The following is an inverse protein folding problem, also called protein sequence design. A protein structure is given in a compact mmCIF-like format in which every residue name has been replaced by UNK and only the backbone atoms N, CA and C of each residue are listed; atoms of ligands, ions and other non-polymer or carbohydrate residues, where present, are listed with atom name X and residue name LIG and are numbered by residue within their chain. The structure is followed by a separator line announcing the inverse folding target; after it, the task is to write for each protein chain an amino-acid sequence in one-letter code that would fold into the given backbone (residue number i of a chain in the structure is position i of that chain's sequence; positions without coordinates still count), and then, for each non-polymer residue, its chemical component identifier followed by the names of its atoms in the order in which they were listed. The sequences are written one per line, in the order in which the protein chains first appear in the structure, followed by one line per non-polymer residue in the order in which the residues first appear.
data_IF_571789212946
#
_entry.id   IF_571789212946
#
_cell.length_a   1.000
_cell.length_b   1.000
_cell.length_c   1.000
_cell.angle_alpha   90.00
_cell.angle_beta   90.00
_cell.angle_gamma   90.00
#
_symmetry.space_group_name_H-M   'P 1'
#
loop_
_entity.id
_entity.type
_entity.pdbx_description
1 polymer ?
#
# COMPACT_ATOMS: atom_id res chain seq x y z
N UNK A 1 22.64 33.27 9.06
CA UNK A 1 21.02 32.70 9.41
C UNK A 1 21.19 31.64 9.73
N UNK A 2 20.75 30.96 10.61
CA UNK A 2 19.89 29.56 11.07
C UNK A 2 19.65 29.02 9.99
N UNK A 3 19.78 27.84 9.56
CA UNK A 3 18.65 27.07 8.96
C UNK A 3 17.63 26.75 9.81
N UNK A 4 16.26 26.68 9.47
CA UNK A 4 15.28 26.21 10.33
C UNK A 4 15.33 25.03 10.57
N UNK A 5 14.78 23.82 11.99
CA UNK A 5 14.92 23.06 12.39
C UNK A 5 13.87 22.29 11.21
N UNK A 6 14.53 21.02 10.58
CA UNK A 6 13.18 20.42 9.74
C UNK A 6 13.11 18.86 10.61
N UNK A 7 14.18 18.44 11.27
CA UNK A 7 13.02 17.13 11.78
C UNK A 7 12.34 17.10 12.23
N UNK A 8 11.47 18.08 13.26
CA UNK A 8 9.92 17.86 13.30
C UNK A 8 8.75 17.50 12.71
N UNK A 9 9.71 18.48 10.66
CA UNK A 9 8.77 18.40 9.83
C UNK A 9 9.28 17.27 8.82
N UNK A 10 9.96 16.02 9.37
CA UNK A 10 10.06 14.89 8.63
C UNK A 10 9.21 14.27 7.53
N UNK A 11 7.23 14.18 8.13
CA UNK A 11 6.97 13.42 7.33
C UNK A 11 6.45 14.36 6.04
N UNK A 12 6.34 15.43 6.81
CA UNK A 12 6.13 16.37 5.60
C UNK A 12 6.84 16.53 4.15
N UNK A 13 8.53 16.65 4.69
CA UNK A 13 9.68 16.32 3.76
C UNK A 13 9.66 15.65 3.18
N UNK A 14 9.11 13.81 3.55
CA UNK A 14 9.17 12.69 2.83
C UNK A 14 8.11 13.17 1.99
N UNK A 15 6.82 13.39 2.72
CA UNK A 15 5.69 13.37 1.42
C UNK A 15 6.32 14.46 0.33
N UNK A 16 6.70 15.53 -0.05
CA UNK A 16 7.15 16.47 -0.37
C UNK A 16 8.03 16.28 -1.15
N UNK A 17 9.13 15.08 -0.75
CA UNK A 17 9.60 14.41 -1.78
C UNK A 17 9.06 13.33 -2.62
N UNK A 18 8.33 12.75 -1.79
CA UNK A 18 7.14 12.05 -3.16
C UNK A 18 6.12 12.45 -4.11
N UNK A 19 6.02 13.50 -3.50
CA UNK A 19 5.23 14.61 -4.37
C UNK A 19 6.26 15.18 -5.42
N UNK A 20 7.54 15.61 -5.12
CA UNK A 20 8.29 15.79 -6.52
C UNK A 20 8.63 14.59 -7.69
N UNK A 21 8.24 13.16 -7.23
CA UNK A 21 8.51 12.40 -8.31
C UNK A 21 7.25 11.86 -8.72
N UNK A 22 5.93 12.45 -8.07
CA UNK A 22 4.75 11.95 -8.87
C UNK A 22 4.97 13.94 -9.72
N UNK A 23 5.20 14.68 -9.61
CA UNK A 23 5.55 16.17 -10.79
C UNK A 23 6.11 15.61 -11.68
N UNK A 24 7.74 14.75 -11.14
CA UNK A 24 8.10 14.55 -12.60
C UNK A 24 8.02 13.54 -13.42
N UNK A 25 6.63 12.68 -12.77
CA UNK A 25 5.99 11.69 -13.16
C UNK A 25 4.45 11.82 -14.41
N UNK A 26 4.46 13.27 -13.68
CA UNK A 26 2.68 13.94 -14.08
C UNK A 26 3.38 14.55 -15.58
N UNK A 27 4.64 15.37 -15.58
CA UNK A 27 5.39 16.05 -16.43
C UNK A 27 5.57 14.51 -17.87
N UNK A 28 6.31 13.87 -17.51
CA UNK A 28 6.51 12.79 -18.48
C UNK A 28 5.31 12.08 -18.92
N UNK A 29 4.29 12.17 -18.19
CA UNK A 29 3.38 11.76 -19.06
C UNK A 29 2.05 12.28 -20.11
N UNK A 30 1.79 13.98 -19.33
CA UNK A 30 1.49 15.01 -19.58
C UNK A 30 1.90 16.13 -19.82
N UNK A 31 3.03 16.62 -20.40
CA UNK A 31 3.64 17.50 -20.17
C UNK A 31 3.14 18.47 -19.14
N UNK A 32 3.02 19.75 -19.16
CA UNK A 32 2.66 20.84 -18.45
C UNK A 32 1.03 21.05 -18.04
N UNK A 33 0.16 20.05 -19.14
CA UNK A 33 -1.53 19.94 -19.02
C UNK A 33 -2.10 20.39 -17.79
N UNK A 34 -1.61 19.07 -16.50
CA UNK A 34 -2.23 18.75 -15.67
C UNK A 34 -1.45 19.69 -13.74
N UNK A 35 -0.08 19.89 -14.06
CA UNK A 35 0.61 20.56 -13.50
C UNK A 35 0.45 21.63 -12.42
N UNK A 36 -0.84 22.84 -12.87
CA UNK A 36 -1.44 23.61 -12.21
C UNK A 36 -2.47 22.66 -10.74
N UNK A 37 -3.27 21.75 -10.90
CA UNK A 37 -3.72 20.32 -10.12
C UNK A 37 -3.20 20.36 -9.02
N UNK A 38 -1.78 20.04 -9.21
CA UNK A 38 -0.90 19.23 -8.24
C UNK A 38 -0.36 20.93 -7.96
N UNK A 39 0.07 21.66 -8.18
CA UNK A 39 0.55 22.97 -7.86
C UNK A 39 -0.54 23.80 -7.02
N UNK A 40 -1.83 23.89 -7.28
CA UNK A 40 -3.02 24.02 -6.13
C UNK A 40 -2.93 23.22 -4.91
N UNK A 41 -2.93 22.09 -5.24
CA UNK A 41 -3.04 20.48 -3.69
C UNK A 41 -1.53 21.23 -3.17
N UNK A 42 -0.38 21.43 -3.80
CA UNK A 42 0.39 22.03 -2.58
C UNK A 42 0.73 23.19 -2.47
N UNK A 43 0.19 24.39 -2.41
CA UNK A 43 -0.15 25.58 -1.97
C UNK A 43 -0.84 25.32 -0.78
N UNK A 44 -2.44 24.64 -1.37
CA UNK A 44 -3.35 24.94 -0.42
C UNK A 44 -2.68 24.28 1.25
N UNK A 45 -1.91 22.86 0.66
CA UNK A 45 -0.91 21.87 1.85
C UNK A 45 0.22 22.59 2.35
N UNK A 46 0.75 22.84 1.61
CA UNK A 46 2.06 24.11 2.62
C UNK A 46 1.19 25.57 3.29
N UNK A 47 0.26 26.21 3.00
CA UNK A 47 -0.09 26.85 3.37
C UNK A 47 -1.13 27.38 4.89
N UNK A 48 -1.56 25.34 4.02
CA UNK A 48 -2.74 25.04 5.42
C UNK A 48 -1.48 24.25 6.36
N UNK A 49 -0.29 23.67 6.20
CA UNK A 49 0.52 23.24 7.42
C UNK A 49 0.87 24.60 8.40
N UNK A 50 1.66 25.30 7.79
CA UNK A 50 2.23 26.67 8.57
C UNK A 50 1.03 26.78 9.16
N UNK A 51 -0.28 27.65 8.85
CA UNK A 51 -1.49 27.51 10.02
C UNK A 51 -1.33 26.51 11.13
N UNK A 52 -1.54 25.41 10.90
CA UNK A 52 -1.61 24.81 11.78
C UNK A 52 -0.59 24.19 12.83
N UNK A 53 0.95 24.20 12.37
CA UNK A 53 1.99 23.92 12.68
C UNK A 53 2.09 25.27 13.71
N UNK A 54 1.96 26.60 13.30
CA UNK A 54 1.99 27.39 14.42
C UNK A 54 1.07 27.69 15.32
N UNK A 55 -0.32 26.88 15.04
CA UNK A 55 -1.55 26.75 15.97
C UNK A 55 -1.02 25.96 16.87
N UNK A 56 -0.68 24.89 16.61
CA UNK A 56 -0.02 23.99 17.13
C UNK A 56 1.06 23.97 18.48
N UNK A 57 1.71 25.34 18.05
CA UNK A 57 2.97 25.36 18.76
C UNK A 57 2.29 25.71 20.76
N UNK A 58 1.27 25.95 20.98
CA UNK A 58 0.52 26.29 21.76
C UNK A 58 0.01 24.71 22.71
N UNK A 59 0.17 23.97 22.00
CA UNK A 59 0.11 22.43 22.64
C UNK A 59 0.96 22.19 22.85
N UNK A 60 1.59 21.37 24.08
CA UNK A 60 2.54 20.95 24.33
C UNK A 60 2.92 20.00 23.60
N UNK A 61 4.45 19.79 23.51
CA UNK A 61 4.26 18.55 22.78
C UNK A 61 4.41 16.91 23.39
N UNK A 62 4.05 16.33 23.28
CA UNK A 62 3.72 15.03 24.68
C UNK A 62 5.35 14.66 24.52
N UNK A 63 6.19 14.61 25.16
CA UNK A 63 7.23 14.33 25.31
C UNK A 63 7.65 12.86 25.06
N UNK A 64 7.31 11.70 23.94
CA UNK A 64 7.56 10.91 23.68
C UNK A 64 8.72 10.77 23.09
N UNK A 65 9.87 10.00 23.96
CA UNK A 65 11.05 10.22 23.22
C UNK A 65 11.17 8.40 22.75
N UNK A 66 11.35 8.43 21.34
CA UNK A 66 11.14 6.60 21.12
C UNK A 66 12.24 5.59 21.69
N UNK A 67 12.89 5.99 23.03
CA UNK A 67 13.81 5.38 23.03
C UNK A 67 13.31 4.03 23.73
N UNK A 68 13.88 2.60 22.79
CA UNK A 68 13.51 1.40 23.37
C UNK A 68 14.00 0.69 24.54
N UNK A 69 14.82 1.83 25.26
CA UNK A 69 15.51 1.44 26.30
C UNK A 69 14.26 0.80 27.51
N UNK A 70 13.49 0.41 26.99
CA UNK A 70 12.22 0.47 28.17
C UNK A 70 12.35 -1.52 28.34
N UNK A 71 12.91 -1.73 29.35
CA UNK A 71 12.42 -2.91 29.85
C UNK A 71 11.68 -2.71 30.88
N UNK A 72 10.51 -2.30 30.67
CA UNK A 72 9.38 -3.02 31.10
C UNK A 72 8.62 -3.94 30.70
N UNK A 73 8.71 -5.12 31.94
CA UNK A 73 8.23 -6.29 31.07
C UNK A 73 6.87 -6.36 30.85
N UNK A 74 5.89 -5.32 30.92
CA UNK A 74 5.06 -5.06 30.62
C UNK A 74 5.08 -4.88 28.73
N UNK A 75 5.76 -4.30 28.43
CA UNK A 75 6.03 -3.98 26.52
C UNK A 75 6.31 -5.07 25.83
N UNK A 76 7.58 -5.61 26.61
CA UNK A 76 7.72 -7.15 26.05
C UNK A 76 7.11 -8.21 26.07
N UNK A 77 6.13 -8.42 26.95
CA UNK A 77 4.57 -9.24 27.13
C UNK A 77 3.55 -9.23 25.87
N UNK A 78 3.40 -7.49 25.80
CA UNK A 78 2.12 -6.95 25.17
C UNK A 78 2.47 -7.27 23.71
N UNK A 79 4.03 -6.43 23.09
CA UNK A 79 4.96 -7.25 21.90
C UNK A 79 4.36 -8.48 21.49
N UNK A 80 4.96 -9.58 22.35
CA UNK A 80 4.59 -11.13 22.28
C UNK A 80 2.98 -11.21 22.05
N UNK A 81 2.44 -10.55 23.10
CA UNK A 81 0.82 -11.00 22.39
C UNK A 81 0.30 -10.88 21.32
N UNK A 82 0.63 -9.73 20.70
CA UNK A 82 -0.14 -8.87 19.50
C UNK A 82 1.14 -9.51 18.36
N UNK A 83 2.21 -10.47 18.38
CA UNK A 83 2.64 -11.31 17.47
C UNK A 83 2.20 -12.43 17.22
N UNK A 84 1.51 -12.89 19.01
CA UNK A 84 0.84 -14.41 18.79
C UNK A 84 -0.43 -13.99 18.23
N UNK A 85 -1.13 -13.08 18.22
CA UNK A 85 -2.63 -12.93 17.96
C UNK A 85 -2.19 -12.27 16.33
N UNK A 86 -1.15 -11.81 16.13
CA UNK A 86 -1.18 -12.21 14.87
C UNK A 86 -0.80 -13.06 14.09
N UNK A 87 -0.08 -14.21 14.47
CA UNK A 87 0.27 -15.13 13.60
C UNK A 87 -1.13 -16.13 13.85
N UNK A 88 -2.02 -15.88 14.94
CA UNK A 88 -3.30 -16.98 14.84
C UNK A 88 -3.77 -16.12 13.71
N UNK A 89 -4.47 -15.19 14.09
CA UNK A 89 -4.99 -14.32 12.68
C UNK A 89 -4.73 -14.89 11.70
N UNK A 90 -3.23 -14.93 10.77
CA UNK A 90 -2.97 -14.96 10.19
C UNK A 90 -3.07 -16.33 9.79
N UNK A 91 -3.17 -17.68 10.91
CA UNK A 91 -3.36 -18.66 10.50
C UNK A 91 -4.99 -19.14 10.18
N UNK A 92 -5.82 -18.78 11.10
CA UNK A 92 -7.49 -18.58 10.92
C UNK A 92 -7.78 -18.19 9.68
N UNK A 93 -7.07 -16.71 8.91
CA UNK A 93 -7.20 -16.12 7.50
C UNK A 93 -6.80 -17.45 6.27
N UNK A 94 -5.80 -18.07 6.45
CA UNK A 94 -5.57 -19.09 5.48
C UNK A 94 -6.53 -20.51 5.50
N UNK A 95 -6.87 -20.42 6.62
CA UNK A 95 -7.68 -21.59 6.96
C UNK A 95 -9.10 -21.61 6.08
N UNK A 96 -9.38 -20.11 6.68
CA UNK A 96 -10.97 -19.47 6.15
C UNK A 96 -10.74 -19.54 4.00
N UNK A 97 -9.54 -19.09 4.16
CA UNK A 97 -9.26 -19.17 2.27
C UNK A 97 -9.38 -20.81 1.78
N UNK A 98 -9.32 -21.50 2.72
CA UNK A 98 -9.54 -23.42 2.19
C UNK A 98 -7.81 -23.69 1.87
N UNK A 99 -7.41 -22.99 1.94
CA UNK A 99 -5.84 -23.31 1.48
C UNK A 99 -4.37 -22.23 1.29
N UNK A 100 -3.29 -22.15 1.23
CA UNK A 100 -2.27 -21.62 0.97
C UNK A 100 -2.35 -20.60 -1.11
N UNK A 101 -2.79 -18.92 -0.78
CA UNK A 101 -2.77 -18.65 -2.33
C UNK A 101 -1.59 -18.81 -3.25
N UNK A 102 -0.53 -18.87 -2.39
CA UNK A 102 0.82 -19.42 -3.37
C UNK A 102 1.23 -20.25 -3.91
N UNK A 103 0.74 -21.20 -2.54
CA UNK A 103 0.69 -22.59 -3.00
C UNK A 103 -0.30 -23.02 -4.61
N UNK A 104 -1.48 -22.87 -4.54
CA UNK A 104 -2.50 -22.63 -5.17
C UNK A 104 -1.76 -22.19 -6.83
N UNK A 105 -1.45 -20.93 -6.97
CA UNK A 105 -1.39 -20.22 -7.64
C UNK A 105 0.19 -20.94 -7.91
N UNK A 106 0.76 -21.77 -7.75
CA UNK A 106 2.10 -22.62 -8.33
C UNK A 106 1.50 -23.51 -8.91
N UNK A 107 0.55 -24.34 -8.55
CA UNK A 107 0.25 -25.46 -9.00
C UNK A 107 -0.83 -24.98 -10.31
N UNK A 108 -1.21 -24.03 -10.66
CA UNK A 108 -1.95 -23.41 -11.95
C UNK A 108 -0.85 -23.07 -13.11
N UNK A 109 -1.17 -23.68 -14.57
CA UNK A 109 -0.15 -23.03 -15.61
C UNK A 109 -0.75 -22.29 -16.40
N UNK A 110 -1.98 -21.73 -16.10
CA UNK A 110 -2.93 -20.28 -16.94
C UNK A 110 -2.71 -19.18 -15.92
N UNK A 111 -2.15 -17.87 -16.71
CA UNK A 111 -1.63 -16.48 -15.90
C UNK A 111 -3.31 -15.87 -15.84
N UNK A 112 -4.32 -16.71 -16.47
CA UNK A 112 -5.85 -15.99 -15.65
C UNK A 112 -6.07 -16.58 -14.25
N UNK A 113 -6.39 -18.27 -14.25
CA UNK A 113 -6.51 -18.43 -13.36
C UNK A 113 -5.30 -18.26 -12.16
N UNK A 114 -4.16 -17.91 -12.18
CA UNK A 114 -3.26 -17.53 -10.78
C UNK A 114 -4.00 -15.93 -10.36
N UNK A 115 -4.23 -14.62 -11.50
CA UNK A 115 -4.94 -13.56 -11.38
C UNK A 115 -6.18 -14.25 -10.66
N UNK A 116 -6.80 -14.61 -10.79
CA UNK A 116 -8.48 -15.44 -10.08
C UNK A 116 -8.07 -15.44 -8.47
N UNK A 117 -7.28 -16.50 -8.10
CA UNK A 117 -6.97 -16.32 -6.86
C UNK A 117 -6.24 -15.61 -6.60
N UNK A 118 -5.83 -14.21 -7.36
CA UNK A 118 -4.77 -13.56 -6.26
C UNK A 118 -6.34 -12.62 -5.96
N UNK A 119 -7.06 -12.42 -7.01
CA UNK A 119 -8.89 -11.68 -6.48
C UNK A 119 -9.38 -12.47 -5.31
N UNK A 120 -9.46 -13.59 -5.41
CA UNK A 120 -9.63 -14.58 -4.27
C UNK A 120 -9.46 -14.10 -2.95
N UNK A 121 -8.59 -13.72 -2.97
CA UNK A 121 -7.78 -13.46 -1.56
C UNK A 121 -8.28 -12.48 -0.86
N UNK A 122 -9.02 -11.42 -1.22
CA UNK A 122 -9.98 -10.25 -1.07
C UNK A 122 -11.44 -10.11 -1.88
N UNK A 123 -11.73 -10.92 -1.80
CA UNK A 123 -13.23 -10.99 -2.71
C UNK A 123 -13.88 -10.20 -1.53
N UNK A 124 -15.63 -10.16 -2.18
CA UNK A 124 -16.32 -9.56 -1.74
C UNK A 124 -17.14 -9.87 -0.51
N UNK A 125 -17.32 -11.20 -0.54
CA UNK A 125 -18.49 -11.99 0.07
C UNK A 125 -17.58 -12.48 1.62
N UNK A 126 -16.33 -12.04 1.83
CA UNK A 126 -15.54 -12.03 2.72
C UNK A 126 -16.11 -10.62 3.77
N UNK A 127 -16.43 -11.31 5.01
CA UNK A 127 -16.80 -9.71 6.00
C UNK A 127 -15.51 -9.33 6.45
N UNK A 128 -15.49 -7.71 7.04
CA UNK A 128 -15.05 -7.11 6.52
C UNK A 128 -13.72 -7.68 7.06
N UNK A 129 -13.59 -8.02 8.27
CA UNK A 129 -12.24 -8.46 9.18
C UNK A 129 -11.43 -9.89 8.41
N UNK A 130 -12.15 -10.18 7.69
CA UNK A 130 -11.20 -11.17 6.63
C UNK A 130 -10.53 -10.56 5.44
N UNK A 131 -11.32 -9.61 4.89
CA UNK A 131 -10.81 -8.53 3.75
C UNK A 131 -10.16 -7.45 4.07
N UNK A 132 -9.85 -7.06 5.00
CA UNK A 132 -9.18 -5.40 5.89
C UNK A 132 -8.20 -6.50 6.68
N UNK A 133 -8.08 -7.44 7.49
CA UNK A 133 -7.03 -7.53 8.38
C UNK A 133 -6.04 -8.11 8.16
N UNK A 134 -5.69 -8.80 6.60
CA UNK A 134 -4.74 -8.90 6.26
C UNK A 134 -4.19 -7.65 6.00
N UNK A 135 -4.51 -6.99 5.21
CA UNK A 135 -3.86 -5.41 4.94
C UNK A 135 -3.60 -4.77 6.27
N UNK A 136 -4.24 -4.63 7.15
CA UNK A 136 -4.23 -4.17 8.50
C UNK A 136 -2.73 -5.06 9.20
N UNK A 137 -3.05 -5.95 8.95
CA UNK A 137 -1.77 -6.61 9.57
C UNK A 137 -0.50 -6.40 8.79
N UNK A 138 -0.62 -6.71 7.50
CA UNK A 138 1.35 -6.13 6.73
C UNK A 138 0.93 -5.16 6.42
N UNK A 139 0.66 -4.25 6.40
CA UNK A 139 0.76 -2.38 6.47
C UNK A 139 0.75 -1.88 7.61
N UNK A 140 1.09 -2.53 9.19
CA UNK A 140 1.14 -1.55 9.98
C UNK A 140 1.68 -2.41 11.18
N UNK A 141 1.01 -3.65 11.43
CA UNK A 141 1.26 -4.57 12.90
C UNK A 141 2.92 -5.35 12.75
N UNK A 142 2.90 -5.68 11.60
CA UNK A 142 4.12 -6.66 11.24
C UNK A 142 5.30 -5.71 11.00
N UNK A 143 5.26 -4.57 10.18
CA UNK A 143 6.25 -3.43 9.90
C UNK A 143 6.59 -3.04 11.18
N UNK A 144 5.13 -2.60 11.78
CA UNK A 144 5.61 -2.14 13.27
C UNK A 144 6.73 -2.67 13.99
N UNK A 145 6.31 -4.22 14.35
CA UNK A 145 6.99 -5.24 15.15
C UNK A 145 8.14 -5.41 14.71
N UNK A 146 8.65 -5.23 13.22
CA UNK A 146 10.41 -5.52 12.63
C UNK A 146 10.75 -4.31 13.22
N UNK A 147 10.12 -3.74 13.05
CA UNK A 147 10.91 -1.91 13.66
C UNK A 147 11.01 -2.15 14.88
N UNK A 148 10.31 -2.45 15.63
CA UNK A 148 10.29 -2.61 17.14
C UNK A 148 11.42 -3.46 17.92
N UNK A 149 11.32 -4.58 17.37
CA UNK A 149 12.08 -5.68 17.30
C UNK A 149 13.57 -5.34 16.75
N UNK A 150 14.40 -4.43 16.06
CA UNK A 150 15.00 -3.80 15.55
C UNK A 150 16.13 -3.46 16.92
N UNK A 151 14.94 -2.80 17.72
CA UNK A 151 16.03 -2.17 18.78
C UNK A 151 16.00 -2.76 20.24
N UNK A 152 14.87 -4.22 20.37
CA UNK A 152 14.61 -4.75 21.39
C UNK A 152 15.35 -6.32 21.46
N UNK A 153 14.98 -7.28 20.81
CA UNK A 153 15.32 -8.77 20.43
C UNK A 153 15.76 -9.26 19.46
N UNK A 154 16.66 -9.40 18.86
CA UNK A 154 16.90 -10.52 17.90
C UNK A 154 16.42 -12.09 17.42
N UNK A 155 15.90 -12.36 18.28
CA UNK A 155 15.39 -13.20 18.23
C UNK A 155 13.44 -13.51 17.60
N UNK A 156 13.14 -12.21 18.56
CA UNK A 156 11.74 -11.98 18.23
C UNK A 156 11.94 -11.12 16.88
N UNK A 157 12.82 -10.51 16.22
CA UNK A 157 12.96 -9.69 15.03
C UNK A 157 12.94 -10.97 14.07
N UNK A 158 13.93 -12.13 13.69
CA UNK A 158 14.05 -13.38 13.43
C UNK A 158 12.69 -14.10 12.87
N UNK A 159 11.94 -14.39 14.24
CA UNK A 159 10.82 -14.73 14.81
C UNK A 159 9.47 -13.91 13.61
N UNK A 160 9.80 -12.79 13.56
CA UNK A 160 8.62 -12.20 13.21
C UNK A 160 9.24 -11.56 11.81
N UNK A 161 10.38 -11.74 11.17
CA UNK A 161 10.25 -11.28 9.78
C UNK A 161 10.13 -13.23 8.83
N UNK A 162 10.15 -13.86 9.60
CA UNK A 162 10.06 -14.99 9.03
C UNK A 162 8.29 -15.74 8.97
N UNK A 163 8.28 -15.31 9.87
CA UNK A 163 6.40 -15.50 10.03
C UNK A 163 5.61 -14.18 8.87
N UNK A 164 6.34 -13.15 9.22
CA UNK A 164 5.36 -11.94 7.97
C UNK A 164 5.81 -12.24 6.50
N UNK A 165 7.50 -12.58 6.63
CA UNK A 165 7.60 -12.88 5.04
C UNK A 165 6.66 -14.04 4.15
N UNK A 166 6.89 -15.05 5.40
CA UNK A 166 5.65 -16.37 4.56
C UNK A 166 4.68 -16.00 4.43
N UNK A 167 3.82 -15.31 5.41
CA UNK A 167 2.56 -14.37 5.62
C UNK A 167 2.67 -13.62 4.62
N UNK A 168 3.33 -12.40 4.25
CA UNK A 168 3.40 -11.82 2.97
C UNK A 168 3.12 -12.68 1.33
N UNK A 169 4.12 -13.69 1.01
CA UNK A 169 4.79 -14.24 0.42
C UNK A 169 3.04 -15.16 -0.18
N UNK A 170 2.69 -15.61 0.88
CA UNK A 170 1.33 -16.40 0.39
C UNK A 170 0.36 -15.77 0.28
N UNK A 171 -0.31 -14.24 0.78
CA UNK A 171 -0.64 -13.36 -0.15
C UNK A 171 -0.70 -13.18 -1.65
N UNK A 172 0.16 -13.41 -2.32
CA UNK A 172 0.70 -13.38 -3.59
C UNK A 172 0.82 -11.49 -3.80
N UNK A 173 0.85 -11.06 -2.77
CA UNK A 173 1.18 -9.67 -3.36
C UNK A 173 2.62 -9.11 -2.86
N UNK A 174 3.17 -8.60 -4.05
CA UNK A 174 4.48 -8.19 -4.26
C UNK A 174 4.97 -7.42 -3.53
N UNK A 175 4.32 -6.32 -3.05
CA UNK A 175 4.14 -5.23 -2.14
C UNK A 175 4.20 -5.40 -0.95
N UNK A 176 3.67 -6.21 -0.71
CA UNK A 176 3.91 -7.31 0.79
C UNK A 176 4.72 -7.20 1.75
N UNK A 177 5.82 -7.93 0.92
CA UNK A 177 7.00 -8.15 1.41
C UNK A 177 7.99 -6.81 1.33
N UNK A 178 7.60 -5.96 0.57
CA UNK A 178 8.40 -4.90 0.62
C UNK A 178 7.77 -4.19 2.46
N UNK A 179 6.76 -3.77 2.00
CA UNK A 179 6.41 -3.23 3.29
C UNK A 179 6.70 -3.68 4.43
N UNK A 180 6.46 -5.08 4.21
CA UNK A 180 7.10 -5.88 6.14
C UNK A 180 8.39 -5.08 6.47
N UNK A 181 9.36 -4.96 5.37
CA UNK A 181 10.78 -4.70 6.33
C UNK A 181 11.08 -3.22 5.80
N UNK A 182 10.43 -2.25 4.94
CA UNK A 182 10.23 -0.89 5.07
C UNK A 182 10.69 -0.31 5.76
N UNK A 183 9.86 -0.26 7.22
CA UNK A 183 10.55 1.16 8.33
C UNK A 183 11.78 0.53 8.95
N UNK A 184 12.15 -0.89 9.37
CA UNK A 184 13.18 -1.06 9.59
C UNK A 184 14.53 -1.24 8.56
N UNK A 185 14.40 -1.14 7.35
CA UNK A 185 15.31 -0.71 5.97
C UNK A 185 15.55 0.37 6.30
N UNK A 186 14.69 1.51 6.29
CA UNK A 186 14.69 3.40 5.82
C UNK A 186 15.52 3.16 7.21
N UNK A 187 14.94 3.30 8.41
CA UNK A 187 15.84 3.33 9.38
C UNK A 187 17.22 2.85 9.36
N UNK A 188 17.56 1.48 9.15
CA UNK A 188 19.16 1.50 8.92
C UNK A 188 19.45 2.04 7.78
N UNK A 189 19.67 2.54 6.83
CA UNK A 189 19.85 3.19 5.84
C UNK A 189 20.09 5.10 6.62
N UNK A 190 19.22 5.29 7.17
CA UNK A 190 19.25 7.02 7.85
C UNK A 190 20.67 6.62 9.03
N UNK A 191 20.15 5.77 9.40
CA UNK A 191 21.89 5.06 10.43
C UNK A 191 23.27 4.89 10.04
N UNK A 192 23.26 4.43 8.56
CA UNK A 192 24.51 3.96 7.76
C UNK A 192 24.54 2.72 8.33
N UNK A 193 24.15 1.82 8.67
CA UNK A 193 23.92 0.18 8.89
C UNK A 193 23.62 -0.46 7.67
N UNK A 194 24.82 -0.52 6.87
CA UNK A 194 24.51 -1.15 5.36
C UNK A 194 24.43 -2.14 5.35
N UNK A 195 25.10 -3.08 6.42
CA UNK A 195 25.08 -4.95 6.55
C UNK A 195 23.67 -5.62 7.05
N UNK A 196 23.02 -4.58 7.49
CA UNK A 196 21.64 -4.58 8.33
C UNK A 196 20.57 -4.14 7.05
N UNK A 197 20.79 -3.05 6.79
CA UNK A 197 20.20 -2.48 5.41
C UNK A 197 19.98 -3.70 4.16
N UNK A 198 21.35 -4.12 3.74
CA UNK A 198 21.34 -5.45 2.77
C UNK A 198 20.77 -6.53 3.42
N UNK A 199 21.03 -7.17 4.65
CA UNK A 199 20.09 -8.17 5.41
C UNK A 199 18.50 -8.12 4.65
N UNK A 200 18.03 -6.76 5.71
CA UNK A 200 16.64 -6.10 5.25
C UNK A 200 16.57 -6.51 3.82
N UNK A 201 17.00 -5.87 2.73
CA UNK A 201 16.52 -5.99 1.25
C UNK A 201 16.62 -7.04 0.61
N UNK A 202 17.58 -7.99 1.10
CA UNK A 202 17.26 -9.95 0.73
C UNK A 202 16.14 -10.40 1.07
N UNK A 203 15.16 -10.14 1.78
CA UNK A 203 14.01 -10.77 2.02
C UNK A 203 13.27 -10.15 1.40
N UNK A 204 12.81 -9.04 0.79
CA UNK A 204 11.94 -8.68 0.09
C UNK A 204 12.48 -8.88 -1.54
N UNK A 205 13.69 -8.73 -2.20
CA UNK A 205 13.97 -9.03 -2.76
C UNK A 205 13.84 -10.92 -3.38
N UNK A 206 14.23 -11.93 -2.90
CA UNK A 206 14.16 -12.99 -2.65
C UNK A 206 12.23 -12.91 -2.73
N UNK A 207 11.67 -12.65 -1.90
CA UNK A 207 10.26 -12.56 -2.21
C UNK A 207 9.64 -12.17 -3.06
N UNK A 208 10.16 -10.99 -3.77
CA UNK A 208 9.74 -10.86 -4.98
C UNK A 208 9.86 -11.36 -6.35
N UNK A 209 10.86 -12.04 -6.15
CA UNK A 209 11.62 -12.71 -7.46
C UNK A 209 11.01 -14.18 -7.19
N UNK A 210 10.79 -15.17 -6.37
CA UNK A 210 9.76 -16.17 -5.79
C UNK A 210 7.99 -15.42 -6.42
N UNK A 211 7.93 -14.42 -5.71
CA UNK A 211 6.45 -14.18 -6.46
C UNK A 211 6.21 -13.92 -8.06
N UNK A 212 7.52 -13.35 -8.60
CA UNK A 212 7.47 -13.53 -9.94
C UNK A 212 7.27 -14.76 -10.69
N UNK A 213 7.81 -15.45 -10.51
CA UNK A 213 7.93 -17.13 -11.01
C UNK A 213 6.44 -17.92 -10.59
N UNK A 214 5.88 -17.46 -9.56
CA UNK A 214 4.32 -18.10 -9.07
C UNK A 214 3.60 -17.28 -10.23
N UNK A 215 3.69 -15.98 -10.05
CA UNK A 215 2.44 -15.30 -10.88
C UNK A 215 2.40 -14.92 -12.25
N UNK A 216 3.88 -15.73 -12.97
CA UNK A 216 3.97 -15.96 -14.21
C UNK A 216 4.30 -17.10 -14.93
N UNK A 217 3.68 -18.33 -14.84
CA UNK A 217 3.80 -19.55 -15.07
C UNK A 217 4.39 -19.51 -16.10
N UNK A 218 4.47 -18.53 -17.59
CA UNK A 218 5.50 -18.67 -18.56
C UNK A 218 6.72 -17.82 -18.77
N UNK A 219 7.27 -17.97 -17.53
CA UNK A 219 8.74 -16.97 -16.90
C UNK A 219 9.23 -18.31 -15.65
N UNK A 220 8.56 -19.41 -15.62
CA UNK A 220 9.05 -19.86 -14.82
C UNK A 220 10.13 -21.10 -15.52
N UNK A 221 11.53 -21.48 -14.73
CA UNK A 221 12.71 -22.43 -15.31
C UNK A 221 11.99 -23.54 -15.38
N UNK A 222 12.49 -24.36 -16.25
CA UNK A 222 12.30 -25.92 -16.55
C UNK A 222 12.08 -26.64 -14.88
N UNK A 223 13.89 -26.11 -14.40
CA UNK A 223 13.70 -26.67 -13.22
C UNK A 223 12.59 -26.56 -12.13
N UNK A 224 11.99 -25.61 -11.93
CA UNK A 224 10.90 -25.30 -10.94
C UNK A 224 9.57 -25.60 -11.76
N UNK A 225 9.00 -25.79 -13.08
CA UNK A 225 8.10 -26.92 -13.18
C UNK A 225 8.20 -28.55 -12.34
N UNK A 226 9.19 -28.74 -13.11
CA UNK A 226 9.70 -29.97 -12.84
C UNK A 226 9.87 -30.41 -11.71
N UNK A 227 9.89 -29.71 -10.33
CA UNK A 227 9.80 -29.33 -9.01
C UNK A 227 8.16 -29.56 -8.82
N UNK A 228 7.69 -28.51 -9.20
CA UNK A 228 6.07 -28.34 -9.25
C UNK A 228 5.30 -29.81 -9.61
N UNK A 229 5.31 -30.37 -10.55
CA UNK A 229 5.03 -31.64 -11.13
C UNK A 229 5.02 -32.94 -10.16
N UNK A 230 6.46 -32.53 -9.48
CA UNK A 230 6.62 -34.06 -8.19
C UNK A 230 6.09 -33.21 -7.20
N UNK A 231 5.75 -32.08 -6.73
CA UNK A 231 5.02 -31.87 -5.60
C UNK A 231 3.41 -32.26 -6.16
N UNK A 232 2.96 -32.00 -7.40
CA UNK A 232 1.49 -32.09 -7.92
C UNK A 232 1.40 -33.69 -7.57
N UNK A 233 2.13 -34.93 -8.16
CA UNK A 233 2.61 -35.99 -7.66
C UNK A 233 2.03 -36.20 -6.76
N UNK A 234 2.71 -35.72 -5.67
CA UNK A 234 3.11 -36.20 -4.15
C UNK A 234 1.87 -35.64 -3.40
N UNK A 235 1.00 -34.42 -3.78
CA UNK A 235 0.08 -34.27 -2.94
C UNK A 235 -1.00 -33.89 -3.60
N UNK A 236 -2.06 -34.44 -3.10
CA UNK A 236 -3.50 -34.43 -3.91
C UNK A 236 -4.07 -32.46 -3.67
N UNK A 237 -3.47 -31.93 -3.55
CA UNK A 237 -3.21 -30.41 -2.81
C UNK A 237 -3.89 -29.56 -4.27
N UNK A 238 -4.61 -29.86 -5.13
CA UNK A 238 -4.99 -29.18 -6.31
C UNK A 238 -6.27 -28.90 -6.05
N UNK A 239 -6.35 -27.90 -6.28
CA UNK A 239 -8.28 -27.12 -6.29
C UNK A 239 -8.91 -28.07 -6.71
N UNK A 240 -9.81 -28.64 -6.00
CA UNK A 240 -10.81 -30.04 -6.12
C UNK A 240 -11.13 -29.63 -7.15
N UNK A 241 -12.53 -30.32 -8.23
CA UNK A 241 -13.06 -30.08 -9.41
C UNK A 241 -14.31 -28.87 -8.98
N UNK A 242 -14.68 -29.29 -8.13
CA UNK A 242 -15.64 -28.63 -7.08
C UNK A 242 -15.23 -26.65 -6.95
N UNK A 243 -14.15 -26.58 -6.29
CA UNK A 243 -13.57 -25.07 -5.93
C UNK A 243 -13.39 -24.93 -7.46
N UNK A 244 -12.80 -25.56 -8.47
CA UNK A 244 -12.37 -24.68 -10.09
C UNK A 244 -14.06 -24.67 -11.07
N UNK A 245 -14.67 -25.35 -9.99
CA UNK A 245 -16.33 -25.42 -11.02
C UNK A 245 -16.87 -23.89 -10.08
N UNK A 246 -16.79 -23.67 -9.02
CA UNK A 246 -17.00 -23.28 -8.47
C UNK A 246 -16.59 -21.73 -8.72
N UNK A 247 -15.50 -21.35 -8.77
CA UNK A 247 -14.69 -20.50 -9.01
C UNK A 247 -15.32 -19.85 -10.36
N UNK A 248 -15.16 -20.72 -11.38
CA UNK A 248 -15.47 -20.20 -12.90
C UNK A 248 -17.18 -19.99 -12.78
N UNK A 249 -17.92 -20.78 -12.54
CA UNK A 249 -19.20 -20.05 -12.17
C UNK A 249 -19.58 -19.07 -11.33
N UNK A 250 -19.04 -19.15 -10.32
CA UNK A 250 -19.27 -17.66 -9.62
C UNK A 250 -18.46 -16.32 -10.76
N UNK A 251 -17.31 -16.78 -11.55
CA UNK A 251 -17.54 -15.59 -12.68
C UNK A 251 -18.02 -15.30 -13.80
N UNK A 252 -18.72 -16.65 -13.60
CA UNK A 252 -19.72 -16.86 -15.23
C UNK A 252 -20.65 -15.72 -15.01
N UNK A 253 -21.72 -16.06 -13.67
CA UNK A 253 -22.95 -15.52 -13.12
C UNK A 253 -23.03 -14.07 -13.29
N UNK A 254 -21.74 -13.68 -12.37
CA UNK A 254 -21.52 -12.05 -12.64
C UNK A 254 -21.08 -11.35 -14.07
N UNK A 255 -20.62 -11.96 -15.07
CA UNK A 255 -20.82 -11.47 -16.38
C UNK A 255 -22.03 -11.51 -16.72
N UNK A 256 -23.29 -12.85 -16.81
CA UNK A 256 -24.48 -12.44 -16.91
C UNK A 256 -25.28 -11.50 -16.27
N UNK A 257 -25.02 -11.00 -15.06
CA UNK A 257 -25.44 -10.02 -14.37
C UNK A 257 -24.95 -8.31 -14.92
N UNK A 258 -24.21 -8.49 -15.61
CA UNK A 258 -24.02 -7.22 -16.07
C UNK A 258 -24.47 -7.04 -18.06
N UNK A 259 -24.63 -8.38 -18.50
CA UNK A 259 -25.56 -8.22 -19.40
C UNK A 259 -26.63 -7.40 -19.27
N UNK A 260 -27.33 -8.11 -18.56
CA UNK A 260 -28.65 -7.58 -18.44
C UNK A 260 -28.83 -5.99 -17.75
N UNK A 261 -27.36 -5.47 -16.99
CA UNK A 261 -27.70 -4.06 -16.88
C UNK A 261 -27.10 -3.21 -17.67
N UNK A 262 -26.26 -3.56 -19.06
CA UNK A 262 -25.13 -2.88 -19.69
C UNK A 262 -25.87 -2.88 -21.42
N UNK A 263 -27.29 -3.37 -21.55
CA UNK A 263 -28.24 -3.45 -22.84
C UNK A 263 -29.04 -2.03 -23.14
N UNK A 264 -28.06 -0.74 -22.57
CA UNK A 264 -28.30 0.35 -22.44
C UNK A 264 -26.98 0.95 -22.72
N UNK A 265 -26.72 0.73 -23.81
CA UNK A 265 -24.67 1.40 -24.05
C UNK A 265 -23.83 0.87 -25.00
N UNK A 266 -24.26 0.99 -26.36
CA UNK A 266 -23.51 1.30 -27.73
C UNK A 266 -22.18 0.26 -27.90
N UNK A 267 -22.51 0.44 -29.52
CA UNK A 267 -21.04 -0.31 -30.66
C UNK A 267 -19.98 0.37 -30.26
N UNK A 268 -19.10 0.33 -29.96
CA UNK A 268 -17.96 0.82 -30.72
C UNK A 268 -16.36 0.20 -30.89
N UNK A 269 -15.75 -0.14 -32.08
CA UNK A 269 -14.45 -0.34 -31.68
C UNK A 269 -13.06 -0.18 -31.07
N UNK A 270 -12.12 -0.62 -31.56
CA UNK A 270 -10.50 -0.65 -31.32
C UNK A 270 -9.56 -1.40 -30.56
N UNK A 271 -9.43 -2.82 -31.26
CA UNK A 271 -8.09 -3.47 -30.83
C UNK A 271 -6.82 -2.83 -30.51
N UNK A 272 -6.53 -2.53 -29.11
CA UNK A 272 -5.02 -2.23 -29.05
C UNK A 272 -3.49 -3.06 -27.99
N UNK A 273 -3.96 -4.45 -28.35
CA UNK A 273 -2.60 -5.38 -27.95
C UNK A 273 -1.51 -5.10 -28.29
N UNK A 274 -1.04 -4.24 -28.40
CA UNK A 274 0.37 -4.27 -29.20
C UNK A 274 0.86 -5.29 -28.69
N UNK A 275 1.11 -6.55 -29.62
CA UNK A 275 2.34 -7.42 -29.38
C UNK A 275 3.94 -6.37 -29.73
N UNK A 276 4.14 -6.26 -28.17
CA UNK A 276 5.95 -6.28 -28.03
C UNK A 276 6.74 -7.29 -28.10
N UNK A 277 6.72 -6.73 -29.79
CA UNK A 277 8.13 -7.69 -30.43
C UNK A 277 9.55 -7.82 -29.34
N UNK A 278 9.51 -9.02 -28.39
CA UNK A 278 10.72 -9.15 -27.67
C UNK A 278 12.01 -9.47 -28.68
N UNK A 279 12.57 -8.59 -28.41
CA UNK A 279 14.21 -8.52 -28.40
C UNK A 279 14.55 -9.58 -27.60
N UNK A 280 15.09 -10.88 -27.72
CA UNK A 280 15.27 -11.56 -26.69
C UNK A 280 17.15 -11.70 -26.22
N UNK A 281 17.41 -10.40 -26.59
CA UNK A 281 18.50 -10.39 -25.81
C UNK A 281 18.90 -9.38 -24.89
N UNK A 282 18.05 -8.53 -24.41
CA UNK A 282 18.10 -7.64 -22.83
C UNK A 282 18.02 -8.57 -21.91
N UNK A 283 19.69 -8.80 -21.01
CA UNK A 283 19.64 -9.03 -20.14
C UNK A 283 18.72 -9.15 -19.30
N UNK A 284 18.05 -10.10 -18.18
CA UNK A 284 17.15 -10.02 -16.73
C UNK A 284 17.49 -8.24 -16.15
N UNK A 285 18.53 -7.96 -15.73
CA UNK A 285 18.62 -6.65 -15.42
C UNK A 285 18.11 -5.34 -16.37
N UNK A 286 18.22 -5.25 -17.23
CA UNK A 286 17.92 -4.23 -18.33
C UNK A 286 16.07 -4.53 -17.91
N UNK A 287 15.22 -5.63 -17.66
CA UNK A 287 14.11 -5.96 -17.87
C UNK A 287 13.40 -5.24 -16.52
N UNK A 288 14.26 -5.73 -15.46
CA UNK A 288 14.19 -5.62 -14.13
C UNK A 288 13.94 -3.66 -13.70
N UNK A 289 14.91 -3.24 -14.36
CA UNK A 289 15.54 -1.43 -14.76
C UNK A 289 14.25 -0.86 -15.19
N UNK A 290 14.00 -1.21 -16.51
CA UNK A 290 12.81 -0.75 -17.32
C UNK A 290 11.45 -0.64 -16.18
N UNK A 291 10.85 -2.46 -15.83
CA UNK A 291 9.84 -2.12 -15.11
C UNK A 291 9.69 -1.20 -14.08
N UNK A 292 10.99 -1.03 -13.18
CA UNK A 292 10.74 -0.31 -12.21
C UNK A 292 10.55 0.75 -12.55
N UNK A 293 11.41 1.48 -13.56
CA UNK A 293 11.60 2.59 -14.16
C UNK A 293 10.06 3.07 -14.72
N UNK A 294 9.36 2.23 -15.67
CA UNK A 294 8.23 2.64 -15.82
C UNK A 294 7.18 2.45 -14.72
N UNK A 295 6.86 1.81 -13.51
CA UNK A 295 6.43 1.58 -12.80
C UNK A 295 6.05 2.92 -11.14
N UNK A 296 7.48 3.39 -11.37
CA UNK A 296 7.93 4.68 -10.32
C UNK A 296 7.37 5.80 -11.23
N UNK A 297 8.27 5.89 -12.40
CA UNK A 297 8.09 7.51 -13.03
C UNK A 297 7.21 7.32 -14.33
N UNK A 298 6.59 6.35 -14.99
CA UNK A 298 5.64 6.63 -15.74
C UNK A 298 4.05 6.40 -14.99
N UNK A 299 4.04 5.28 -14.69
CA UNK A 299 2.56 5.22 -14.53
C UNK A 299 1.86 6.19 -13.60
N UNK A 300 2.41 6.58 -12.10
CA UNK A 300 1.70 7.16 -11.44
C UNK A 300 0.94 8.37 -12.45
N UNK A 301 1.83 9.33 -13.03
CA UNK A 301 1.67 10.45 -13.65
C UNK A 301 0.65 9.99 -15.05
N UNK A 302 0.71 8.88 -15.51
CA UNK A 302 -0.38 8.03 -16.81
C UNK A 302 -1.42 7.82 -15.97
N UNK A 303 -1.13 7.29 -15.10
CA UNK A 303 -2.83 6.95 -14.06
C UNK A 303 -3.40 8.76 -14.07
N UNK A 304 -2.94 9.15 -13.09
CA UNK A 304 -3.56 11.16 -12.81
C UNK A 304 -3.71 11.60 -13.98
N UNK A 305 -2.73 11.39 -14.86
CA UNK A 305 -3.49 11.77 -16.50
C UNK A 305 -4.97 11.33 -16.96
N UNK A 306 -4.95 9.83 -16.70
CA UNK A 306 -6.51 9.24 -17.23
C UNK A 306 -7.52 9.82 -16.44
N UNK A 307 -7.43 10.41 -15.35
CA UNK A 307 -8.29 10.81 -14.07
C UNK A 307 -8.66 11.93 -14.63
N UNK A 308 -7.73 13.03 -14.93
CA UNK A 308 -8.19 14.30 -15.30
C UNK A 308 -8.59 14.60 -16.48
N UNK A 309 -8.36 13.86 -17.76
CA UNK A 309 -8.79 13.85 -18.41
C UNK A 309 -10.56 13.52 -18.89
N UNK A 310 -10.88 12.37 -17.72
CA UNK A 310 -11.70 11.79 -18.00
C UNK A 310 -12.52 12.71 -17.04
N UNK A 311 -12.49 13.08 -16.05
CA UNK A 311 -13.36 14.02 -14.72
C UNK A 311 -13.35 15.50 -15.08
N UNK A 312 -14.05 16.50 -15.57
CA UNK A 312 -15.55 15.70 -15.57
C UNK A 312 -16.01 15.43 -17.21
N UNK A 313 -15.50 15.59 -18.06
CA UNK A 313 -15.81 15.03 -19.12
C UNK A 313 -16.49 14.26 -19.41
N UNK A 314 -16.32 12.69 -19.01
CA UNK A 314 -17.34 11.73 -19.23
C UNK A 314 -17.75 10.86 -18.11
N UNK A 315 -16.94 10.80 -16.59
CA UNK A 315 -17.27 11.12 -15.48
C UNK A 315 -17.98 12.60 -14.83
N UNK A 316 -18.95 12.87 -14.31
CA UNK A 316 -18.90 13.46 -13.97
C UNK A 316 -18.77 13.50 -12.33
N UNK A 317 -18.62 15.01 -11.30
CA UNK A 317 -17.93 14.87 -10.06
C UNK A 317 -18.83 14.34 -9.53
N UNK A 318 -18.09 13.39 -8.27
CA UNK A 318 -19.43 12.54 -7.49
C UNK A 318 -20.05 13.36 -6.43
N UNK A 319 -20.06 14.38 -5.96
CA UNK A 319 -20.39 15.43 -5.24
C UNK A 319 -20.16 14.32 -3.48
N UNK A 320 -19.41 14.02 -3.46
CA UNK A 320 -19.26 12.66 -2.51
C UNK A 320 -19.53 11.79 -1.93
N UNK A 321 -20.44 11.35 -2.96
CA UNK A 321 -20.43 9.14 -3.79
C UNK A 321 -19.21 8.83 -3.96
N UNK A 322 -18.04 9.31 -3.84
CA UNK A 322 -17.25 8.51 -4.28
C UNK A 322 -16.03 8.45 -2.84
N UNK A 323 -17.11 8.74 -2.00
CA UNK A 323 -16.80 8.30 -0.43
C UNK A 323 -17.51 7.44 0.38
N UNK A 324 -16.93 5.67 0.36
CA UNK A 324 -17.60 5.16 1.09
C UNK A 324 -18.38 4.82 2.26
N UNK A 325 -18.11 5.60 3.39
CA UNK A 325 -18.33 6.22 4.45
C UNK A 325 -19.56 7.39 4.06
N UNK A 326 -19.03 7.89 3.05
CA UNK A 326 -20.20 9.59 3.08
C UNK A 326 -21.08 8.95 1.81
N UNK A 327 -20.86 8.71 0.80
CA UNK A 327 -22.58 8.16 0.14
C UNK A 327 -23.77 7.83 0.88
N UNK A 328 -23.78 6.88 1.82
CA UNK A 328 -24.69 6.77 2.66
C UNK A 328 -25.49 7.64 3.33
N UNK A 329 -24.63 9.05 3.65
CA UNK A 329 -25.07 9.93 4.78
C UNK A 329 -25.55 10.86 3.57
N UNK A 330 -24.98 11.15 2.34
CA UNK A 330 -25.32 11.92 1.02
C UNK A 330 -26.89 11.11 0.35
N UNK A 331 -27.15 10.18 0.50
CA UNK A 331 -28.07 9.39 0.11
C UNK A 331 -27.86 8.75 -1.48
N UNK A 332 -26.83 8.56 -1.25
CA UNK A 332 -25.89 7.85 -3.18
C UNK A 332 -25.73 6.55 -3.22
N UNK A 333 -25.25 6.59 -4.20
CA UNK A 333 -24.44 4.95 -4.21
C UNK A 333 -23.44 5.17 -4.62
N UNK A 334 -22.43 4.77 -3.76
CA UNK A 334 -21.08 5.18 -3.81
C UNK A 334 -20.20 4.38 -5.13
N UNK A 335 -19.45 5.15 -5.79
CA UNK A 335 -18.96 5.43 -7.16
C UNK A 335 -17.29 5.08 -6.62
N UNK A 336 -17.12 3.85 -7.41
CA UNK A 336 -15.52 3.13 -7.49
C UNK A 336 -14.75 4.20 -8.80
N UNK A 337 -14.40 5.35 -8.41
CA UNK A 337 -13.59 5.72 -9.67
C UNK A 337 -12.70 5.11 -10.37
N UNK A 338 -11.70 4.70 -9.47
CA UNK A 338 -10.30 3.91 -10.20
C UNK A 338 -10.72 2.71 -10.57
N UNK A 339 -12.20 2.07 -10.55
CA UNK A 339 -12.92 0.60 -11.58
C UNK A 339 -13.15 1.63 -12.76
N UNK A 340 -14.58 2.52 -12.49
CA UNK A 340 -14.89 3.11 -13.56
C UNK A 340 -13.27 3.45 -14.52
N UNK A 341 -12.72 4.41 -14.43
CA UNK A 341 -11.29 4.64 -15.28
C UNK A 341 -10.73 3.68 -15.94
N UNK A 342 -10.79 2.83 -14.70
CA UNK A 342 -9.94 1.41 -15.34
C UNK A 342 -10.75 0.72 -16.90
N UNK A 343 -11.93 0.78 -16.42
CA UNK A 343 -13.27 0.41 -17.38
C UNK A 343 -13.18 0.80 -18.56
N UNK A 344 -13.03 2.42 -18.71
CA UNK A 344 -12.79 3.20 -19.88
C UNK A 344 -11.15 3.10 -20.45
N UNK A 345 -10.37 2.98 -19.79
CA UNK A 345 -8.97 2.55 -20.21
C UNK A 345 -8.37 1.23 -20.64
N UNK A 346 -9.29 0.00 -20.06
CA UNK A 346 -8.99 -0.98 -20.54
C UNK A 346 -10.25 -1.70 -21.13
N UNK A 347 -11.00 -1.11 -22.13
CA UNK A 347 -12.53 -1.74 -22.64
C UNK A 347 -12.41 -3.57 -22.50
N UNK A 348 -11.20 -4.16 -22.90
CA UNK A 348 -10.78 -5.51 -23.25
C UNK A 348 -10.62 -6.26 -22.37
N UNK A 349 -10.39 -5.50 -21.32
CA UNK A 349 -10.17 -6.21 -19.98
C UNK A 349 -11.33 -6.42 -19.00
N UNK A 350 -11.98 -5.72 -18.93
CA UNK A 350 -13.16 -5.19 -18.57
C UNK A 350 -13.93 -5.88 -19.15
N UNK A 351 -14.62 -5.99 -20.64
CA UNK A 351 -15.35 -7.06 -20.93
C UNK A 351 -14.90 -8.84 -20.53
N UNK A 352 -14.10 -8.98 -20.20
CA UNK A 352 -13.31 -10.35 -19.87
C UNK A 352 -13.40 -10.01 -18.47
N UNK A 353 -14.32 -9.70 -17.68
CA UNK A 353 -14.87 -9.62 -16.55
C UNK A 353 -13.50 -9.42 -15.61
N UNK A 354 -12.39 -8.71 -15.80
CA UNK A 354 -11.18 -8.78 -15.06
C UNK A 354 -11.22 -7.56 -14.42
N UNK A 355 -11.53 -7.53 -13.11
CA UNK A 355 -11.85 -6.39 -12.45
C UNK A 355 -10.45 -5.67 -11.92
N UNK A 356 -9.91 -4.49 -12.85
CA UNK A 356 -8.56 -3.85 -12.34
C UNK A 356 -9.46 -2.72 -11.70
N UNK A 357 -8.26 -2.37 -11.11
CA UNK A 357 -8.40 -0.71 -10.97
C UNK A 357 -7.06 0.04 -10.65
N UNK A 358 -7.32 1.38 -11.53
CA UNK A 358 -6.30 2.53 -12.24
C UNK A 358 -6.07 3.62 -10.65
N UNK A 359 -5.99 2.99 -9.54
CA UNK A 359 -5.82 4.03 -8.34
C UNK A 359 -4.61 5.02 -8.82
N UNK A 360 -5.32 6.15 -8.17
CA UNK A 360 -4.59 7.89 -8.41
C UNK A 360 -4.21 8.04 -6.64
N UNK A 361 -3.22 8.93 -6.75
CA UNK A 361 -3.11 9.92 -5.56
C UNK A 361 -4.01 10.50 -4.77
N UNK A 362 -4.15 10.38 -3.89
CA UNK A 362 -5.12 10.37 -3.05
C UNK A 362 -5.90 11.95 -3.22
N UNK A 363 -5.48 12.97 -3.42
CA UNK A 363 -5.78 14.24 -4.31
C UNK A 363 -6.90 14.87 -4.54
N UNK A 364 -6.39 13.37 -6.05
CA UNK A 364 -7.29 13.09 -7.33
C UNK A 364 -8.67 12.68 -7.10
N UNK A 365 -8.71 11.93 -6.24
CA UNK A 365 -10.06 11.31 -5.72
C UNK A 365 -11.21 12.10 -5.21
N UNK A 366 -10.18 13.22 -4.20
CA UNK A 366 -10.75 14.12 -3.58
C UNK A 366 -11.45 15.28 -5.04
N UNK A 367 -10.75 15.22 -5.92
CA UNK A 367 -10.96 16.25 -7.23
C UNK A 367 -12.19 15.84 -7.79
N UNK A 368 -12.05 14.07 -8.04
CA UNK A 368 -13.13 13.40 -8.56
C UNK A 368 -14.65 13.88 -7.86
N UNK A 369 -14.36 13.97 -6.84
CA UNK A 369 -15.42 14.33 -5.84
C UNK A 369 -15.83 15.69 -5.82
N UNK A 370 -15.16 16.55 -5.59
CA UNK A 370 -15.24 17.97 -5.71
C UNK A 370 -14.54 19.40 -6.62
N UNK A 371 -14.34 18.30 -7.79
CA UNK A 371 -13.51 19.47 -8.50
C UNK A 371 -11.83 19.78 -7.66
N UNK A 372 -11.90 21.10 -7.86
CA UNK A 372 -10.97 22.52 -7.66
C UNK A 372 -11.00 22.63 -6.19
N UNK A 373 -12.27 22.60 -5.50
CA UNK A 373 -12.91 22.50 -4.09
C UNK A 373 -11.85 21.18 -3.48
N UNK A 374 -11.67 19.89 -3.85
CA UNK A 374 -11.83 18.98 -3.70
C UNK A 374 -9.89 18.80 -3.76
N UNK A 375 -9.49 19.39 -4.19
CA UNK A 375 -7.98 19.71 -4.71
C UNK A 375 -7.39 20.49 -3.11
N UNK A 376 -8.07 21.61 -2.79
CA UNK A 376 -7.77 22.61 -1.54
C UNK A 376 -7.88 21.52 -0.22
N UNK A 377 -9.47 21.18 -0.48
CA UNK A 377 -9.59 20.23 0.87
C UNK A 377 -8.81 19.15 0.87
N UNK A 378 -7.92 18.54 0.50
CA UNK A 378 -7.26 17.67 0.66
C UNK A 378 -6.08 17.95 0.58
N UNK A 379 -5.24 18.98 0.50
CA UNK A 379 -4.28 19.91 1.21
C UNK A 379 -4.38 20.40 2.50
N UNK A 380 -5.65 20.40 3.02
CA UNK A 380 -5.93 20.94 3.91
C UNK A 380 -6.10 19.78 5.16
N UNK A 381 -6.78 18.67 4.77
CA UNK A 381 -7.05 18.02 5.51
C UNK A 381 -5.46 17.03 6.00
N UNK A 382 -4.65 17.17 4.90
CA UNK A 382 -3.51 16.33 4.94
C UNK A 382 -2.58 17.16 5.87
N UNK A 383 -2.59 18.55 5.63
CA UNK A 383 -1.60 19.11 6.45
C UNK A 383 -1.78 19.32 7.89
N UNK A 384 -3.24 19.18 8.68
CA UNK A 384 -3.67 19.03 9.69
C UNK A 384 -2.77 17.40 10.21
N UNK A 385 -3.13 16.34 9.18
CA UNK A 385 -2.56 14.89 9.47
C UNK A 385 -1.24 14.93 9.69
N UNK A 386 -0.54 15.81 8.96
CA UNK A 386 0.87 15.88 8.92
C UNK A 386 1.54 16.81 10.25
N UNK A 387 0.41 17.42 10.65
CA UNK A 387 1.06 18.28 11.57
C UNK A 387 0.45 17.64 13.07
N UNK A 388 -0.55 17.09 13.42
CA UNK A 388 -0.82 16.02 14.61
C UNK A 388 0.33 14.87 14.60
N UNK A 389 0.98 14.70 13.39
CA UNK A 389 1.90 13.49 12.93
C UNK A 389 3.36 14.21 13.59
N UNK A 390 3.47 15.24 13.39
CA UNK A 390 5.11 15.91 13.23
C UNK A 390 5.06 16.33 14.96
N UNK A 391 3.76 16.39 15.67
CA UNK A 391 3.47 16.82 17.42
C UNK A 391 4.02 15.48 18.32
N UNK A 392 2.85 14.21 17.52
CA UNK A 392 3.61 13.09 18.14
C UNK A 392 4.89 12.49 17.44
N UNK A 393 5.71 12.56 17.04
CA UNK A 393 6.69 12.28 17.11
C UNK A 393 8.05 12.95 17.53
N UNK A 394 7.42 14.43 17.49
CA UNK A 394 8.43 14.99 18.44
C UNK A 394 9.76 15.10 18.00
N UNK A 395 10.79 15.16 18.68
CA UNK A 395 12.06 14.54 18.64
C UNK A 395 12.46 13.65 18.37
N UNK A 396 11.69 12.45 17.67
CA UNK A 396 11.87 11.06 17.22
C UNK A 396 12.00 10.83 16.24
N UNK A 397 12.55 12.02 15.23
CA UNK A 397 12.15 12.08 13.45
C UNK A 397 12.21 10.71 13.04
N UNK A 398 13.44 10.17 13.48
CA UNK A 398 13.99 9.14 12.76
C UNK A 398 12.64 7.92 12.66
N UNK A 399 12.09 7.79 13.81
CA UNK A 399 10.74 6.69 13.97
C UNK A 399 9.96 7.20 12.91
N UNK A 400 9.63 8.98 13.13
CA UNK A 400 8.38 9.42 12.30
C UNK A 400 8.84 9.17 10.81
N UNK A 401 9.68 9.24 9.80
CA UNK A 401 10.34 8.72 8.95
C UNK A 401 10.09 7.15 8.66
N UNK A 402 10.73 6.57 9.40
CA UNK A 402 10.56 5.33 9.21
C UNK A 402 9.03 4.40 9.57
N UNK A 403 8.30 4.92 10.39
CA UNK A 403 6.49 4.88 10.63
C UNK A 403 6.19 5.37 9.43
N UNK A 404 6.36 6.27 9.29
CA UNK A 404 5.40 7.31 8.62
C UNK A 404 5.76 7.10 6.83
N UNK A 405 6.76 6.00 6.42
CA UNK A 405 6.88 5.66 5.25
C UNK A 405 6.05 5.17 4.23
N UNK A 406 5.81 3.91 4.89
CA UNK A 406 4.59 3.11 4.50
C UNK A 406 2.89 3.76 3.50
N UNK A 407 2.04 4.88 5.19
CA UNK A 407 1.30 5.69 4.92
C UNK A 407 1.56 6.47 3.42
N UNK A 408 2.37 7.45 4.21
CA UNK A 408 2.56 8.21 3.03
C UNK A 408 3.20 7.83 1.80
N UNK A 409 4.10 7.04 1.34
CA UNK A 409 4.08 6.31 0.00
C UNK A 409 2.82 5.83 -0.51
N UNK A 410 1.95 5.08 0.51
CA UNK A 410 -0.09 4.91 -0.13
C UNK A 410 -0.72 5.74 -0.50
N UNK A 411 -0.20 7.30 0.02
CA UNK A 411 -0.80 8.50 -0.11
C UNK A 411 -0.73 8.61 -1.95
N UNK A 412 0.30 8.08 -2.57
CA UNK A 412 0.05 8.50 -3.77
C UNK A 412 -0.14 7.70 -4.40
N UNK A 413 -0.85 6.51 -4.28
CA UNK A 413 -1.91 5.52 -4.70
C UNK A 413 -3.45 4.96 -4.36
N UNK A 414 -3.87 5.45 -3.00
CA UNK A 414 -4.76 4.90 -2.42
C UNK A 414 -5.76 6.33 -1.70
N UNK A 415 -6.98 6.09 -1.66
CA UNK A 415 -7.60 7.37 -1.33
C UNK A 415 -7.16 7.56 0.55
N UNK A 416 -6.82 8.66 1.13
CA UNK A 416 -6.76 8.86 2.51
C UNK A 416 -7.69 8.07 3.35
N UNK A 417 -9.10 8.00 3.45
CA UNK A 417 -9.90 6.90 4.38
C UNK A 417 -9.43 5.60 4.25
N UNK A 418 -8.72 4.84 2.88
CA UNK A 418 -8.26 4.01 3.20
C UNK A 418 -7.38 3.92 3.89
N UNK A 419 -5.78 4.41 3.50
CA UNK A 419 -4.71 4.66 4.24
C UNK A 419 -5.10 4.64 5.71
N UNK A 420 -5.40 5.54 6.31
CA UNK A 420 -5.65 5.81 7.40
C UNK A 420 -6.45 4.89 7.89
N UNK A 421 -7.60 4.08 7.17
CA UNK A 421 -8.20 2.89 8.23
C UNK A 421 -7.56 1.30 7.43
N UNK A 422 -8.12 0.94 6.47
CA UNK A 422 -7.44 -0.20 6.01
C UNK A 422 -5.70 -0.42 5.94
N UNK A 423 -5.46 0.52 5.30
CA UNK A 423 -3.93 0.67 5.33
C UNK A 423 -3.23 0.89 6.43
N UNK A 424 -3.84 0.76 7.81
CA UNK A 424 -3.55 0.78 8.92
C UNK A 424 -2.45 1.66 9.72
N UNK A 425 -2.61 2.95 8.64
CA UNK A 425 -1.82 4.32 9.46
C UNK A 425 -1.94 4.50 11.31
N UNK A 426 -3.70 4.59 11.34
CA UNK A 426 -4.14 4.59 12.70
C UNK A 426 -3.46 3.26 13.68
N UNK A 427 -3.29 2.13 12.83
CA UNK A 427 -2.79 0.91 14.40
C UNK A 427 -1.47 1.54 14.15
N UNK A 428 -0.53 1.51 13.06
CA UNK A 428 0.52 1.95 13.40
C UNK A 428 0.86 3.13 13.93
N UNK A 429 0.10 4.38 14.38
CA UNK A 429 0.35 5.56 15.14
C UNK A 429 -0.47 5.26 16.69
N UNK A 430 -1.14 4.46 16.86
CA UNK A 430 -1.27 3.33 18.19
C UNK A 430 -0.54 3.03 18.85
N UNK A 431 0.07 1.74 17.75
CA UNK A 431 1.32 0.94 18.74
C UNK A 431 2.67 2.22 18.84
N UNK A 432 3.05 2.69 18.15
CA UNK A 432 3.65 3.59 18.29
C UNK A 432 3.39 4.16 19.89
N UNK A 433 2.15 5.08 20.03
CA UNK A 433 1.99 5.38 21.31
C UNK A 433 2.16 4.30 22.47
N UNK A 434 1.71 3.06 22.18
CA UNK A 434 1.78 1.55 23.04
C UNK A 434 2.95 1.54 23.71
N UNK A 435 4.18 1.85 22.53
CA UNK A 435 5.01 1.36 23.07
C UNK A 435 6.16 2.42 23.13
N UNK A 436 5.89 3.68 22.96
CA UNK A 436 6.95 4.83 22.98
C UNK A 436 6.83 5.57 24.48
N UNK A 437 7.67 6.05 24.54
CA UNK A 437 8.10 5.98 26.22
C UNK A 437 8.02 7.86 26.67
N UNK A 438 7.56 8.44 27.32
CA UNK A 438 7.84 9.48 27.98
C UNK A 438 9.26 9.46 27.84
N UNK A 439 9.79 10.75 27.59
CA UNK A 439 11.23 11.09 28.04
C UNK A 439 10.99 11.50 29.64
N UNK A 440 11.88 10.43 29.79
CA UNK A 440 12.00 10.57 31.85
C UNK A 440 12.55 11.68 31.84
N UNK A 441 12.35 13.01 32.41
CA UNK A 441 12.36 14.50 32.26
C UNK A 441 14.20 14.39 33.22
N UNK A 442 14.74 14.50 32.23
CA UNK A 442 16.63 15.15 32.88
C UNK A 442 15.93 15.23 34.15
N UNK A 443 16.76 14.23 35.11
CA UNK A 443 17.17 14.73 36.86
C UNK A 443 17.26 16.17 36.58
N UNK A 444 16.42 17.26 36.97
CA UNK A 444 17.22 18.63 37.04
C UNK A 444 18.03 18.50 38.11
N UNK A 445 19.37 18.28 37.36
CA UNK A 445 20.65 18.71 38.13
C UNK A 445 20.63 20.10 38.56
N UNK A 446 20.32 20.44 38.93
CA UNK A 446 20.10 21.34 40.19
C UNK A 446 21.29 21.93 40.21
N UNK A 447 21.73 22.93 39.37
CA UNK A 447 23.45 23.98 39.78
C UNK A 447 22.78 24.20 41.50
N UNK A 448 23.76 23.37 41.91
CA UNK A 448 23.75 24.04 43.58
C UNK A 448 25.21 24.27 43.50
N UNK A 449 25.60 25.40 43.24
CA UNK A 449 27.04 26.48 42.86
C UNK A 449 26.40 27.34 43.24
#
# INVERSE_FOLDING_TARGET
MKFPDLRPHAALCLYMCLVGLLLTSLAMASGLRYLHFVLLFIVSLLGAYAVFWRLSARIPQPLADFSCGSNTVWGARASVLVLAAAAVFAGLHLLRLGGIPVIQGMLETDYYTVMLVRQYIFHAELSAIWKYGPNILIKSVLPFLVFYYLFRSRSLLVVTLVFGGLYAVSLMNKLFVVLLVMPALIHALIFRRWLTAVGLAAIPALGLTFLILVQNPHMQPQAFVDAIDAMRERTSLGLNNEQRAALVHYYALRADEREKGADEGEQGAGTGGGEISRDHSTGALSIASDTLYRRVLLVPGAVMTAWFDHIPSRLPFAEGCGYRWMAPLVGCQYIAYAVRINEIENPELASKGVRGSMTAAFFVEDYANFGIAGLVFAGVVLAMILTAIGRLFGAAWQANLALNAIPLTLLLEIPLGTVILTGGWIITLFLYMLFARPRASAPDYAISG
#
